data_IF_235933867312
#
_entry.id   IF_235933867312
#
_cell.length_a   1.000
_cell.length_b   1.000
_cell.length_c   1.000
_cell.angle_alpha   90.00
_cell.angle_beta   90.00
_cell.angle_gamma   90.00
#
_symmetry.space_group_name_H-M   'P 1'
#
loop_
_entity.id
_entity.type
_entity.pdbx_description
1 polymer ?
#
# COMPACT_ATOMS: atom_id res chain seq x y z
N UNK A 1 15.93 11.03 -4.16
CA UNK A 1 15.26 11.40 -3.14
C UNK A 1 15.20 10.09 -2.17
N UNK A 2 16.12 10.15 -0.70
CA UNK A 2 16.08 9.01 -0.19
C UNK A 2 14.87 8.50 1.28
N UNK A 3 13.87 8.41 0.05
CA UNK A 3 12.31 8.26 1.15
C UNK A 3 11.87 7.13 0.71
N UNK A 4 12.26 6.13 0.52
CA UNK A 4 11.40 4.76 0.25
C UNK A 4 10.96 4.16 1.12
N UNK A 5 9.65 4.15 1.89
CA UNK A 5 10.10 3.32 2.85
C UNK A 5 9.67 1.92 2.87
N UNK A 6 9.43 1.01 1.82
CA UNK A 6 9.17 -0.13 1.38
C UNK A 6 9.77 -0.60 0.38
N UNK A 7 10.03 -1.87 0.64
CA UNK A 7 10.95 -2.51 -0.56
C UNK A 7 9.90 -3.75 -0.20
N UNK A 8 9.76 -4.49 -1.90
CA UNK A 8 8.84 -5.72 -1.74
C UNK A 8 9.74 -6.74 -0.89
N UNK A 9 9.54 -7.26 0.09
CA UNK A 9 9.91 -9.00 0.95
C UNK A 9 9.83 -9.88 -0.24
N UNK A 10 9.66 -10.20 -1.66
CA UNK A 10 9.98 -10.63 -2.69
C UNK A 10 11.04 -10.31 -3.79
N UNK A 11 11.63 -9.28 -3.67
CA UNK A 11 12.31 -8.65 -4.17
C UNK A 11 13.13 -7.23 -4.04
N UNK A 12 14.16 -7.46 -2.99
CA UNK A 12 14.83 -7.03 -2.38
C UNK A 12 16.48 -7.27 -2.09
N UNK A 13 17.31 -6.33 -2.33
CA UNK A 13 19.07 -6.45 -1.94
C UNK A 13 19.41 -5.24 -0.70
N UNK A 14 20.06 -6.25 0.16
CA UNK A 14 20.84 -5.19 1.25
C UNK A 14 22.24 -5.48 1.29
N UNK A 15 23.20 -4.55 2.10
CA UNK A 15 24.35 -5.03 2.17
C UNK A 15 24.36 -5.79 3.58
N UNK A 16 25.19 -6.89 3.76
CA UNK A 16 24.39 -7.83 4.69
C UNK A 16 25.11 -7.58 5.73
N UNK A 17 26.34 -6.67 5.69
CA UNK A 17 27.06 -6.01 6.86
C UNK A 17 26.41 -4.93 7.74
N UNK A 18 24.87 -4.45 6.70
CA UNK A 18 24.20 -2.98 7.45
C UNK A 18 23.08 -4.00 8.04
N UNK A 19 22.68 -4.88 7.61
CA UNK A 19 21.42 -5.42 8.28
C UNK A 19 21.85 -6.33 9.18
N UNK A 20 23.13 -6.91 9.48
CA UNK A 20 23.38 -7.84 10.34
C UNK A 20 23.87 -6.42 11.68
N UNK A 21 24.27 -5.61 11.14
CA UNK A 21 24.38 -4.33 12.32
C UNK A 21 23.11 -3.54 13.04
N UNK A 22 22.05 -3.74 11.73
CA UNK A 22 21.27 -3.16 12.53
C UNK A 22 20.05 -4.75 13.16
N UNK A 23 20.85 -5.28 13.29
CA UNK A 23 20.16 -6.81 14.04
C UNK A 23 18.76 -7.21 13.58
N UNK A 24 19.00 -7.36 12.46
CA UNK A 24 18.75 -8.22 11.13
C UNK A 24 16.86 -7.98 10.89
N UNK A 25 16.25 -9.37 10.71
CA UNK A 25 14.70 -9.40 10.16
C UNK A 25 14.40 -9.25 11.80
N UNK A 26 13.15 -8.56 12.24
CA UNK A 26 11.97 -8.97 13.14
C UNK A 26 11.25 -9.67 12.91
N UNK A 27 10.89 -10.60 13.58
CA UNK A 27 9.90 -11.69 14.20
C UNK A 27 8.56 -11.08 14.79
N UNK A 28 8.86 -10.12 15.42
CA UNK A 28 7.37 -9.23 16.05
C UNK A 28 6.77 -8.54 15.21
N UNK A 29 7.14 -8.51 14.16
CA UNK A 29 6.20 -7.94 12.76
C UNK A 29 5.86 -8.53 11.62
N UNK A 30 4.35 -8.51 11.10
CA UNK A 30 3.77 -9.34 10.04
C UNK A 30 4.43 -8.31 8.77
N UNK A 31 4.82 -7.29 8.73
CA UNK A 31 5.73 -6.52 7.69
C UNK A 31 6.88 -6.48 8.33
N UNK A 32 7.66 -7.66 7.92
CA UNK A 32 9.52 -7.71 8.30
C UNK A 32 10.15 -6.81 7.11
N UNK A 33 9.63 -6.85 6.01
CA UNK A 33 10.11 -6.38 5.16
C UNK A 33 10.20 -4.81 4.86
N UNK A 34 8.89 -4.11 5.38
CA UNK A 34 8.94 -2.46 5.62
C UNK A 34 9.89 -2.31 6.59
N UNK A 35 9.49 -3.08 8.06
CA UNK A 35 9.94 -2.59 9.11
C UNK A 35 11.79 -2.62 9.27
N UNK A 36 12.36 -3.70 8.46
CA UNK A 36 13.77 -3.62 8.33
C UNK A 36 13.70 -2.06 7.39
N UNK A 37 13.14 -1.91 6.43
CA UNK A 37 13.63 -0.77 5.64
C UNK A 37 13.52 0.57 6.28
N UNK A 38 12.61 0.47 7.05
CA UNK A 38 12.28 2.16 7.94
C UNK A 38 13.28 1.60 8.99
N UNK A 39 13.76 0.37 9.54
CA UNK A 39 14.92 0.56 10.49
C UNK A 39 16.60 0.83 9.70
N UNK A 40 16.09 0.40 8.31
CA UNK A 40 17.94 0.88 8.19
C UNK A 40 18.02 2.38 8.00
N UNK A 41 16.97 2.83 7.51
CA UNK A 41 16.80 4.14 7.28
C UNK A 41 17.07 4.83 9.01
N UNK A 42 16.60 4.63 9.41
CA UNK A 42 16.69 5.04 10.79
C UNK A 42 17.88 4.81 11.47
N UNK A 43 18.66 3.93 11.73
CA UNK A 43 20.16 3.24 11.98
C UNK A 43 21.29 3.88 11.33
N UNK A 44 21.27 3.98 9.71
CA UNK A 44 21.92 4.64 9.19
C UNK A 44 22.10 6.10 9.72
N UNK A 45 20.91 7.19 9.65
CA UNK A 45 20.42 8.35 9.92
C UNK A 45 21.16 8.49 11.13
N UNK A 46 21.11 7.82 12.81
CA UNK A 46 21.45 8.25 13.77
C UNK A 46 23.05 7.79 13.97
N UNK A 47 23.54 7.49 13.29
CA UNK A 47 24.81 6.64 13.32
C UNK A 47 25.89 7.43 12.06
N UNK A 48 25.53 8.59 11.11
CA UNK A 48 25.64 9.31 10.41
C UNK A 48 26.79 8.67 8.90
N UNK A 49 26.02 7.36 8.82
CA UNK A 49 26.35 6.46 7.91
C UNK A 49 26.03 6.90 6.55
N UNK A 50 26.78 7.25 5.57
CA UNK A 50 25.76 7.75 4.31
C UNK A 50 25.20 6.58 3.36
N UNK A 51 23.73 6.57 3.03
CA UNK A 51 23.30 5.53 2.40
C UNK A 51 22.23 6.00 1.65
N UNK A 52 21.62 4.82 0.32
CA UNK A 52 20.75 5.15 -0.09
C UNK A 52 20.14 3.62 -0.72
N UNK A 53 18.75 3.91 -0.38
CA UNK A 53 17.94 3.06 -0.65
C UNK A 53 16.91 3.62 -1.96
N UNK A 54 17.16 2.70 -3.42
CA UNK A 54 16.90 3.30 -4.04
C UNK A 54 15.86 1.94 -5.04
N UNK A 55 14.94 2.22 -6.21
CA UNK A 55 13.90 1.23 -6.54
C UNK A 55 15.02 1.00 -8.10
N UNK A 56 14.93 -0.20 -8.34
CA UNK A 56 15.41 -0.23 -9.35
C UNK A 56 14.45 -0.75 -10.78
N UNK A 57 13.99 -0.12 -11.58
CA UNK A 57 12.83 -0.44 -12.44
C UNK A 57 13.33 -1.34 -13.49
N UNK A 58 13.91 -2.07 -13.87
CA UNK A 58 15.09 -3.14 -14.90
C UNK A 58 14.73 -4.72 -13.97
N UNK A 59 14.74 -4.13 -12.69
CA UNK A 59 14.82 -5.14 -11.63
C UNK A 59 13.53 -6.15 -11.67
N UNK A 60 13.00 -7.02 -12.23
CA UNK A 60 11.83 -7.60 -12.47
C UNK A 60 12.00 -9.25 -12.03
N UNK A 61 11.08 -9.66 -11.08
CA UNK A 61 10.68 -10.44 -10.46
C UNK A 61 9.23 -11.10 -10.76
N UNK A 62 9.39 -12.40 -11.05
CA UNK A 62 7.62 -12.83 -11.28
C UNK A 62 7.47 -13.81 -9.98
N UNK A 63 6.32 -13.27 -9.59
CA UNK A 63 5.40 -13.30 -8.30
C UNK A 63 4.40 -13.90 -8.21
N UNK A 64 4.14 -15.07 -7.34
CA UNK A 64 2.55 -15.46 -7.36
C UNK A 64 1.42 -14.66 -6.95
N UNK A 65 0.39 -14.00 -7.40
CA UNK A 65 -0.26 -13.37 -7.00
C UNK A 65 -1.88 -14.33 -6.28
N UNK A 66 -2.31 -13.73 -5.22
CA UNK A 66 -3.61 -14.53 -4.52
C UNK A 66 -4.51 -14.75 -5.89
N UNK A 67 -5.09 -16.02 -6.26
CA UNK A 67 -6.17 -16.50 -7.40
C UNK A 67 -7.29 -16.58 -6.38
N UNK A 68 -7.66 -16.11 -5.06
CA UNK A 68 -8.69 -16.40 -4.49
C UNK A 68 -9.19 -14.90 -3.36
N UNK A 69 -10.62 -14.25 -3.79
CA UNK A 69 -10.76 -13.33 -3.06
C UNK A 69 -10.61 -13.25 -1.64
N UNK A 70 -10.80 -14.49 -0.49
CA UNK A 70 -10.52 -14.77 0.67
C UNK A 70 -9.16 -14.83 0.76
N UNK A 71 -8.45 -14.69 0.14
CA UNK A 71 -6.42 -14.87 -0.04
C UNK A 71 -6.27 -13.38 -0.06
N UNK A 72 -6.46 -13.21 -1.06
CA UNK A 72 -6.32 -11.64 -0.74
C UNK A 72 -6.55 -10.62 0.39
N UNK A 73 -8.04 -10.77 0.91
CA UNK A 73 -8.27 -10.05 1.83
C UNK A 73 -7.23 -10.39 3.14
N UNK A 74 -6.60 -11.91 3.71
CA UNK A 74 -5.67 -12.02 4.36
C UNK A 74 -4.53 -11.59 4.14
N UNK A 75 -3.98 -11.35 2.87
CA UNK A 75 -2.57 -10.65 2.62
C UNK A 75 -2.47 -9.00 2.64
N UNK A 76 -3.61 -8.46 2.54
CA UNK A 76 -3.96 -6.82 2.56
C UNK A 76 -4.47 -6.22 4.17
N UNK A 77 -4.83 -7.24 4.94
CA UNK A 77 -5.35 -6.91 6.56
C UNK A 77 -3.47 -7.07 6.61
N UNK A 78 -2.53 -8.25 6.43
CA UNK A 78 -1.35 -8.06 7.13
C UNK A 78 -0.25 -7.12 6.44
N UNK A 79 -0.50 -6.31 5.52
CA UNK A 79 0.31 -5.54 4.86
C UNK A 79 -0.11 -3.83 5.57
N UNK A 80 -1.33 -3.97 5.97
CA UNK A 80 -2.08 -2.87 6.89
C UNK A 80 -1.66 -3.15 8.06
N UNK A 81 -1.39 -4.05 9.02
CA UNK A 81 -1.48 -4.47 10.19
C UNK A 81 0.26 -4.67 10.30
N UNK A 82 1.33 -4.78 9.17
CA UNK A 82 2.39 -4.02 9.20
C UNK A 82 2.78 -3.14 9.09
N UNK A 83 2.59 -2.17 8.10
CA UNK A 83 2.25 -0.96 8.04
C UNK A 83 2.78 0.09 9.13
N UNK A 84 1.22 -0.23 9.96
CA UNK A 84 0.90 -0.09 11.14
C UNK A 84 2.23 -0.44 12.49
N UNK A 85 2.50 -1.94 12.63
CA UNK A 85 3.13 -1.93 13.12
C UNK A 85 4.96 -1.10 13.22
N UNK A 86 5.10 -1.36 11.96
CA UNK A 86 6.55 -0.51 11.65
C UNK A 86 6.34 1.27 11.91
N UNK A 87 5.07 1.78 11.61
CA UNK A 87 5.22 2.66 12.03
C UNK A 87 5.32 3.03 13.21
N UNK A 88 4.35 2.22 14.11
CA UNK A 88 4.32 2.42 15.35
C UNK A 88 5.67 2.60 16.51
N UNK A 89 6.34 0.84 15.71
CA UNK A 89 7.65 1.00 16.55
C UNK A 89 8.76 1.99 16.14
N UNK A 90 8.64 2.78 14.61
CA UNK A 90 9.51 3.70 14.52
C UNK A 90 8.52 5.13 14.75
N UNK A 91 8.01 5.15 15.20
CA UNK A 91 7.16 7.24 15.97
C UNK A 91 7.73 7.71 16.00
N UNK A 92 9.32 7.48 16.46
CA UNK A 92 10.12 8.65 16.81
C UNK A 92 10.96 9.36 15.73
N UNK A 93 10.47 8.93 14.45
CA UNK A 93 10.53 9.84 13.17
C UNK A 93 9.77 10.56 12.85
N UNK A 94 8.28 10.19 13.00
CA UNK A 94 7.21 10.87 12.60
C UNK A 94 7.65 12.79 12.97
N UNK A 95 7.36 13.27 11.91
CA UNK A 95 7.26 14.76 12.01
C UNK A 95 8.46 15.25 12.51
N UNK A 96 9.52 14.41 12.52
CA UNK A 96 11.17 14.88 13.34
C UNK A 96 12.37 15.29 12.07
N UNK A 97 12.52 16.65 12.21
CA UNK A 97 13.30 17.21 11.11
C UNK A 97 14.72 16.45 11.31
N UNK A 98 15.10 15.84 12.35
CA UNK A 98 16.73 15.26 12.40
C UNK A 98 16.85 13.84 11.74
N UNK A 99 15.46 13.56 11.04
CA UNK A 99 15.79 12.54 9.82
C UNK A 99 15.27 13.10 8.72
N UNK A 100 15.12 14.70 8.30
CA UNK A 100 15.30 15.39 6.98
C UNK A 100 14.08 15.42 6.26
N UNK A 101 13.38 15.27 5.95
CA UNK A 101 12.61 14.56 4.61
C UNK A 101 12.33 13.38 4.52
N UNK A 102 13.01 12.00 4.82
CA UNK A 102 11.99 11.18 5.57
C UNK A 102 11.14 11.07 6.45
N UNK A 103 11.11 12.04 7.88
CA UNK A 103 10.75 11.81 8.65
C UNK A 103 9.50 12.89 8.30
N UNK A 104 9.46 13.69 7.98
CA UNK A 104 9.04 15.11 7.65
C UNK A 104 7.55 14.92 6.58
N UNK A 105 7.96 13.90 5.27
CA UNK A 105 7.76 14.08 3.96
C UNK A 105 6.96 12.73 3.62
N UNK A 106 8.40 11.39 3.98
CA UNK A 106 8.01 10.20 3.68
C UNK A 106 7.27 9.80 4.74
N UNK A 107 7.51 9.24 6.63
CA UNK A 107 6.65 9.08 6.99
C UNK A 107 5.68 9.60 6.92
N UNK A 108 5.10 11.12 6.71
CA UNK A 108 4.28 11.85 6.69
C UNK A 108 3.37 11.28 5.79
N UNK A 109 3.72 11.07 4.76
CA UNK A 109 2.88 10.30 3.69
C UNK A 109 2.48 9.31 4.03
N UNK A 110 3.07 7.84 4.54
CA UNK A 110 2.77 6.67 4.07
C UNK A 110 2.08 7.05 5.54
N UNK A 111 1.66 7.96 6.59
CA UNK A 111 0.69 8.07 7.47
C UNK A 111 -0.37 8.27 7.34
N UNK A 112 -0.53 9.61 6.70
CA UNK A 112 -1.72 9.61 6.19
C UNK A 112 -2.51 9.20 5.08
N UNK A 113 -1.61 8.87 3.91
CA UNK A 113 -2.22 7.87 3.04
C UNK A 113 -2.38 6.75 2.62
N UNK A 114 -1.58 6.58 3.42
CA UNK A 114 -1.48 4.57 3.81
C UNK A 114 -1.72 3.76 4.50
N UNK A 115 -1.81 4.65 5.51
CA UNK A 115 -2.43 4.14 7.07
C UNK A 115 -3.89 4.58 7.36
N UNK A 116 -3.91 6.10 7.36
CA UNK A 116 -4.97 7.05 7.91
C UNK A 116 -6.16 6.84 6.87
N UNK A 117 -5.93 6.92 5.59
CA UNK A 117 -7.08 6.94 4.07
C UNK A 117 -7.74 6.44 4.35
N UNK A 118 -8.41 4.65 4.60
CA UNK A 118 -9.25 4.01 5.20
C UNK A 118 -10.41 4.07 5.85
N UNK A 119 -9.77 4.88 7.02
CA UNK A 119 -10.53 5.50 7.54
C UNK A 119 -10.96 7.04 7.45
N UNK A 120 -10.38 7.83 6.69
CA UNK A 120 -11.11 9.23 6.27
C UNK A 120 -12.19 8.85 4.83
N UNK A 121 -12.57 7.52 4.32
CA UNK A 121 -12.81 6.99 3.97
C UNK A 121 -14.12 6.44 3.87
N UNK A 122 -14.14 5.92 5.49
CA UNK A 122 -15.33 5.00 6.02
C UNK A 122 -16.09 6.46 6.86
N UNK A 123 -15.17 6.92 7.86
CA UNK A 123 -15.53 8.78 8.01
C UNK A 123 -16.61 9.32 7.13
N UNK A 124 -15.80 9.71 5.85
CA UNK A 124 -16.92 10.28 4.68
C UNK A 124 -18.32 9.43 4.14
N UNK A 125 -18.05 8.12 4.28
CA UNK A 125 -19.47 7.20 4.05
C UNK A 125 -20.24 7.28 5.16
N UNK A 126 -20.15 7.70 6.72
CA UNK A 126 -20.43 7.46 7.37
C UNK A 126 -21.69 9.00 7.41
N UNK A 127 -20.26 9.64 7.46
CA UNK A 127 -21.35 11.27 7.06
C UNK A 127 -22.31 11.28 6.27
N UNK A 128 -22.02 10.78 4.91
CA UNK A 128 -22.89 11.01 3.67
C UNK A 128 -24.45 10.30 4.08
N UNK A 129 -24.16 8.86 5.12
CA UNK A 129 -25.36 8.55 5.13
C UNK A 129 -26.12 9.19 6.59
N UNK A 130 -25.36 10.11 7.48
CA UNK A 130 -25.72 10.98 8.44
C UNK A 130 -27.10 12.20 7.90
N UNK A 131 -25.71 12.51 6.86
CA UNK A 131 -26.75 13.93 6.09
C UNK A 131 -27.66 13.22 5.62
N UNK A 132 -27.92 12.41 4.72
CA UNK A 132 -29.32 11.77 4.30
C UNK A 132 -30.41 11.50 5.25
N UNK A 133 -29.81 11.29 6.59
CA UNK A 133 -31.05 11.08 7.91
C UNK A 133 -31.30 12.60 8.29
N UNK A 134 -30.53 13.29 8.34
CA UNK A 134 -30.97 14.34 8.56
C UNK A 134 -31.96 15.36 7.94
N UNK A 135 -31.39 15.24 6.52
CA UNK A 135 -32.31 15.66 5.30
C UNK A 135 -31.71 16.64 4.54
N UNK A 136 -30.63 17.23 5.44
CA UNK A 136 -29.39 18.46 4.75
C UNK A 136 -28.66 17.73 3.33
N UNK A 137 -29.20 16.86 2.80
CA UNK A 137 -28.41 16.58 1.70
C UNK A 137 -28.82 16.52 0.05
N UNK A 138 -28.73 17.16 -0.13
CA UNK A 138 -29.00 17.18 -1.95
C UNK A 138 -28.60 16.41 -2.94
N UNK A 139 -29.73 15.26 -2.73
CA UNK A 139 -29.11 13.67 -3.24
C UNK A 139 -28.44 13.42 -4.89
N UNK A 140 -28.98 14.70 -5.88
CA UNK A 140 -28.87 14.98 -7.40
C UNK A 140 -27.63 15.47 -7.02
N UNK A 141 -27.20 16.80 -6.57
CA UNK A 141 -26.18 17.05 -6.39
C UNK A 141 -24.70 15.92 -6.16
N UNK A 142 -25.10 15.06 -5.29
CA UNK A 142 -24.08 14.25 -4.61
C UNK A 142 -23.80 13.07 -5.31
N UNK A 143 -24.97 12.79 -5.96
CA UNK A 143 -25.01 11.78 -7.25
C UNK A 143 -24.26 12.47 -8.71
N UNK A 144 -24.51 13.39 -9.05
CA UNK A 144 -23.67 13.84 -10.10
C UNK A 144 -21.95 13.98 -10.00
N UNK A 145 -21.84 14.54 -8.58
CA UNK A 145 -20.54 14.94 -8.19
C UNK A 145 -19.51 13.40 -8.16
N UNK A 146 -20.70 12.40 -7.28
CA UNK A 146 -19.67 11.02 -7.12
C UNK A 146 -19.81 10.41 -8.65
N UNK A 147 -20.57 10.41 -9.41
CA UNK A 147 -20.24 10.15 -10.69
C UNK A 147 -19.35 11.25 -11.71
N UNK A 148 -19.05 11.71 -11.70
CA UNK A 148 -17.50 12.94 -12.45
C UNK A 148 -16.66 12.89 -11.49
N UNK A 149 -16.46 12.58 -10.36
CA UNK A 149 -15.42 11.96 -9.06
C UNK A 149 -15.01 10.41 -9.64
N UNK A 150 -15.89 9.83 -10.26
CA UNK A 150 -15.20 8.18 -10.50
C UNK A 150 -15.42 8.18 -11.96
N UNK A 151 -15.75 9.20 -13.16
CA UNK A 151 -15.34 9.05 -14.27
C UNK A 151 -13.68 9.65 -14.09
N UNK A 152 -13.54 10.88 -13.31
CA UNK A 152 -12.07 11.72 -13.21
C UNK A 152 -10.88 10.69 -12.71
N UNK A 153 -11.20 9.72 -11.60
CA UNK A 153 -10.27 8.82 -11.19
C UNK A 153 -10.44 7.38 -12.37
N UNK A 154 -10.99 7.25 -13.01
CA UNK A 154 -11.12 6.34 -13.86
C UNK A 154 -10.20 6.95 -15.12
N UNK A 155 -10.60 8.05 -16.04
CA UNK A 155 -9.40 8.46 -16.58
C UNK A 155 -7.68 8.42 -15.90
N UNK A 156 -7.65 9.28 -14.85
CA UNK A 156 -6.13 8.89 -14.17
C UNK A 156 -5.91 7.46 -13.65
N UNK A 157 -6.10 6.25 -13.17
CA UNK A 157 -5.78 5.49 -13.81
C UNK A 157 -5.52 4.76 -15.26
N UNK A 158 -6.65 4.96 -16.08
CA UNK A 158 -5.99 4.43 -17.57
C UNK A 158 -4.89 5.60 -17.78
N UNK A 159 -4.57 6.92 -17.73
CA UNK A 159 -3.76 7.26 -17.77
C UNK A 159 -2.39 6.82 -17.56
N UNK A 160 -2.40 6.63 -16.00
CA UNK A 160 -1.16 6.03 -15.26
C UNK A 160 -0.96 4.53 -16.14
N UNK A 161 -1.32 3.74 -16.31
CA UNK A 161 -1.65 2.27 -16.70
C UNK A 161 -0.84 2.65 -17.97
N UNK A 162 -1.55 3.68 -19.09
CA UNK A 162 -0.78 3.53 -20.40
C UNK A 162 0.77 4.41 -20.53
N UNK A 163 0.51 5.08 -19.77
CA UNK A 163 2.04 6.02 -19.28
C UNK A 163 2.98 5.27 -19.03
N UNK A 164 2.98 3.62 -17.87
CA UNK A 164 3.96 2.64 -17.55
C UNK A 164 4.06 2.15 -18.83
N UNK A 165 3.06 1.83 -19.71
CA UNK A 165 3.42 0.48 -20.83
C UNK A 165 4.20 1.20 -21.82
N UNK A 166 4.16 2.27 -21.89
CA UNK A 166 4.93 3.50 -22.87
C UNK A 166 6.27 3.72 -22.24
N UNK A 167 6.71 3.87 -21.14
CA UNK A 167 7.78 4.03 -20.40
C UNK A 167 8.21 2.57 -20.80
N UNK A 168 7.85 1.67 -20.12
CA UNK A 168 8.18 0.29 -20.18
C UNK A 168 8.61 -0.55 -21.65
N UNK A 169 8.36 0.02 -22.75
CA UNK A 169 8.16 -0.15 -24.23
C UNK A 169 7.79 -1.50 -24.39
N UNK A 170 6.38 -1.86 -23.65
CA UNK A 170 5.89 -2.85 -23.55
C UNK A 170 4.39 -2.99 -24.91
N UNK A 171 4.51 -4.12 -25.57
CA UNK A 171 3.60 -4.38 -26.48
C UNK A 171 2.27 -5.14 -25.93
N UNK A 172 1.27 -4.32 -25.66
CA UNK A 172 -0.08 -5.10 -25.66
C UNK A 172 -0.95 -5.32 -26.76
N UNK A 173 -1.69 -6.33 -27.11
CA UNK A 173 -2.60 -6.10 -28.05
C UNK A 173 -3.84 -5.71 -27.76
N UNK A 174 -4.50 -5.14 -28.72
CA UNK A 174 -5.88 -4.11 -28.68
C UNK A 174 -6.93 -5.07 -27.33
N UNK A 175 -7.10 -6.32 -27.59
CA UNK A 175 -8.18 -7.21 -26.78
C UNK A 175 -7.35 -6.94 -25.19
N UNK A 176 -6.15 -6.94 -24.93
CA UNK A 176 -5.20 -6.54 -23.38
C UNK A 176 -5.98 -4.84 -23.03
N UNK A 177 -5.67 -4.37 -23.85
CA UNK A 177 -6.01 -2.74 -23.85
C UNK A 177 -7.50 -2.58 -23.22
N UNK A 178 -8.61 -3.37 -24.11
CA UNK A 178 -9.96 -3.60 -24.09
C UNK A 178 -10.38 -4.01 -22.47
N UNK A 179 -9.27 -4.95 -21.85
CA UNK A 179 -9.47 -5.59 -20.58
C UNK A 179 -9.14 -4.46 -19.82
N UNK A 180 -7.94 -4.03 -20.25
CA UNK A 180 -7.57 -3.11 -18.89
C UNK A 180 -8.04 -2.02 -18.20
N UNK A 181 -9.37 -1.60 -19.91
CA UNK A 181 -9.97 -0.35 -19.52
C UNK A 181 -10.97 -0.90 -18.55
N UNK A 182 -11.66 -1.94 -18.87
CA UNK A 182 -12.77 -2.48 -18.22
C UNK A 182 -12.43 -2.63 -16.28
N UNK A 183 -10.88 -3.39 -16.18
CA UNK A 183 -10.61 -3.43 -15.00
C UNK A 183 -10.26 -2.29 -14.46
N UNK A 184 -9.95 -1.53 -15.18
CA UNK A 184 -9.73 0.39 -14.14
C UNK A 184 -10.95 0.68 -13.93
N UNK A 185 -11.81 0.66 -14.64
CA UNK A 185 -13.27 1.01 -14.14
C UNK A 185 -13.93 0.37 -13.19
N UNK A 186 -13.99 -1.12 -12.84
CA UNK A 186 -14.75 -1.88 -12.32
C UNK A 186 -13.38 -1.90 -10.22
N UNK A 187 -12.35 -1.28 -10.80
CA UNK A 187 -11.37 -1.08 -9.55
C UNK A 187 -11.92 -0.02 -9.21
N UNK A 188 -12.17 1.02 -9.83
CA UNK A 188 -12.28 2.35 -9.10
C UNK A 188 -13.97 2.26 -8.17
N UNK A 189 -14.83 1.38 -9.24
CA UNK A 189 -16.16 1.35 -8.60
C UNK A 189 -16.23 0.45 -7.37
N UNK A 190 -15.62 -0.49 -7.59
CA UNK A 190 -16.21 -1.70 -7.01
C UNK A 190 -14.99 -2.27 -5.74
N UNK A 191 -13.97 -2.56 -6.18
CA UNK A 191 -12.57 -3.31 -5.83
C UNK A 191 -11.86 -2.76 -5.03
N UNK A 192 -11.67 -0.89 -5.09
CA UNK A 192 -11.41 0.41 -3.93
C UNK A 192 -12.21 0.07 -2.82
N UNK A 193 -13.49 0.32 -2.86
CA UNK A 193 -14.09 0.12 -1.90
C UNK A 193 -13.94 -1.20 -1.19
N UNK A 194 -14.35 -2.64 -1.47
CA UNK A 194 -14.03 -3.71 -1.20
C UNK A 194 -12.30 -3.85 -0.53
N UNK A 195 -11.21 -3.63 -0.98
CA UNK A 195 -9.89 -3.45 -0.18
C UNK A 195 -9.86 -2.35 1.11
N UNK A 196 -10.78 -1.26 0.97
CA UNK A 196 -10.87 -0.26 1.91
C UNK A 196 -11.64 -0.93 2.83
N UNK A 197 -12.00 -1.49 2.89
CA UNK A 197 -13.72 -2.03 4.13
C UNK A 197 -12.22 -3.13 4.46
N UNK A 198 -11.61 -3.94 3.98
CA UNK A 198 -10.66 -4.83 4.24
C UNK A 198 -9.46 -4.52 5.15
N UNK A 199 -9.19 -3.15 5.10
CA UNK A 199 -8.28 -2.54 5.62
C UNK A 199 -8.41 -1.60 6.81
N UNK A 200 -9.98 -1.03 6.97
CA UNK A 200 -10.64 -0.91 8.36
C UNK A 200 -10.59 -2.10 8.85
N UNK A 201 -11.08 -2.92 8.56
CA UNK A 201 -10.98 -4.03 9.62
C UNK A 201 -10.08 -5.50 9.90
N UNK A 202 -9.12 -4.66 8.90
CA UNK A 202 -7.79 -5.34 9.79
C UNK A 202 -7.68 -5.14 11.70
N UNK A 203 -7.88 -4.35 12.06
CA UNK A 203 -7.90 -3.69 13.09
C UNK A 203 -8.60 -4.23 14.33
N UNK A 204 -9.70 -5.06 13.42
CA UNK A 204 -10.69 -6.17 14.21
C UNK A 204 -10.32 -7.32 14.71
N UNK A 205 -9.86 -7.66 15.88
CA UNK A 205 -9.07 -8.72 16.16
C UNK A 205 -7.59 -8.77 16.40
N UNK A 206 -7.00 -7.90 16.28
CA UNK A 206 -5.63 -7.30 16.32
C UNK A 206 -4.79 -8.09 17.85
N UNK A 207 -5.78 -7.82 18.49
CA UNK A 207 -5.59 -8.11 20.05
C UNK A 207 -5.40 -9.47 20.45
N UNK A 208 -6.18 -10.19 19.52
CA UNK A 208 -6.12 -11.79 19.79
C UNK A 208 -5.24 -12.79 18.68
N UNK A 209 -4.35 -12.15 17.85
CA UNK A 209 -3.62 -12.66 16.94
C UNK A 209 -2.65 -11.78 16.36
N UNK A 210 -1.81 -11.31 16.62
CA UNK A 210 -0.78 -10.30 16.58
C UNK A 210 0.56 -11.03 15.92
N UNK A 211 0.48 -12.10 15.98
CA UNK A 211 1.86 -12.66 14.78
C UNK A 211 1.19 -14.06 13.95
N UNK A 212 -0.11 -14.44 13.95
CA UNK A 212 -0.15 -15.79 13.59
C UNK A 212 0.02 -15.35 11.43
N UNK A 213 1.17 -16.20 11.33
CA UNK A 213 1.14 -16.19 9.38
C UNK A 213 0.11 -17.14 8.95
N UNK A 214 -0.73 -16.28 8.51
CA UNK A 214 -2.08 -16.72 7.23
C UNK A 214 -0.98 -17.90 6.16
N UNK A 215 -1.78 -18.88 6.45
CA UNK A 215 -1.48 -19.68 4.76
C UNK A 215 -2.41 -19.44 3.79
N UNK A 216 -1.59 -18.77 2.49
CA UNK A 216 -2.31 -18.43 1.40
C UNK A 216 -1.62 -19.97 0.47
N UNK A 217 -2.88 -20.48 -0.09
CA UNK A 217 -2.29 -21.53 -1.03
C UNK A 217 -1.98 -21.19 -2.25
N UNK A 218 -0.81 -21.90 -2.58
CA UNK A 218 -0.06 -21.76 -3.52
C UNK A 218 -0.50 -22.54 -4.89
N UNK A 219 -0.86 -22.08 -6.11
CA UNK A 219 -1.20 -23.02 -7.24
C UNK A 219 0.04 -23.51 -7.95
N UNK A 220 0.20 -24.38 -8.66
CA UNK A 220 1.49 -24.58 -9.05
C UNK A 220 1.10 -24.22 -10.87
N UNK A 221 1.79 -22.98 -11.16
CA UNK A 221 0.98 -22.41 -12.34
C UNK A 221 2.22 -23.63 -13.60
N UNK A 222 1.65 -24.15 -14.35
CA UNK A 222 2.29 -24.76 -15.96
C UNK A 222 2.78 -23.95 -16.82
N UNK A 223 4.34 -23.69 -16.81
CA UNK A 223 4.87 -23.08 -17.85
C UNK A 223 5.84 -22.04 -16.60
N UNK A 224 6.59 -22.19 -16.04
CA UNK A 224 7.22 -21.51 -15.75
C UNK A 224 8.31 -23.00 -14.85
#
# INVERSE_FOLDING_TARGET
FNGNLIISGAFGLFKKDVVVAAGGYDRDTLGEDMELVVRLHRFCKNNEIPYTICYEPNAVCWSQVPESLGDLKKQRRRWHLGLFQSMAKHRVMFLNPSYGWLGMVSYLYYFLYELISPFIQLAGWLTMVASVAVGVMNLDFMIQFYLMYTLYNAVLTITIFFQRIYTMGLKISLSDTAKAVIVCILENVFFRLFLDGVRVMAFIGYGKRKSQWGRIKRVKQKGV
#
